data_IF_798044950091
#
_entry.id   IF_798044950091
#
_cell.length_a   1.000
_cell.length_b   1.000
_cell.length_c   1.000
_cell.angle_alpha   90.00
_cell.angle_beta   90.00
_cell.angle_gamma   90.00
#
_symmetry.space_group_name_H-M   'P 1'
#
loop_
_entity.id
_entity.type
_entity.pdbx_description
1 polymer ?
#
# COMPACT_ATOMS: atom_id res chain seq x y z
N UNK A 1 -1.88 29.79 -7.56
CA UNK A 1 -2.63 29.99 -6.97
C UNK A 1 -3.50 28.45 -6.62
N UNK A 2 -4.00 28.13 -5.34
CA UNK A 2 -4.76 27.14 -4.20
C UNK A 2 -5.68 27.06 -3.63
N UNK A 3 -6.64 26.49 -4.78
CA UNK A 3 -8.31 26.55 -4.22
C UNK A 3 -8.38 25.53 -2.98
N UNK A 4 -8.95 26.35 -2.20
CA UNK A 4 -9.76 25.27 -0.93
C UNK A 4 -10.70 25.09 -0.69
N UNK A 5 -11.53 24.50 -2.07
CA UNK A 5 -13.10 24.15 -2.16
C UNK A 5 -13.29 23.25 -1.99
N UNK A 6 -14.13 22.75 -0.82
CA UNK A 6 -14.51 21.21 -0.49
C UNK A 6 -15.91 21.24 -1.42
N UNK A 7 -15.54 20.34 -2.46
CA UNK A 7 -16.64 19.88 -3.45
C UNK A 7 -16.35 18.82 -4.15
N UNK A 8 -17.44 18.07 -4.87
CA UNK A 8 -16.78 17.09 -5.55
C UNK A 8 -16.04 17.18 -6.40
N UNK A 9 -14.95 15.86 -7.37
CA UNK A 9 -13.88 16.72 -7.87
C UNK A 9 -14.36 17.20 -9.41
N UNK A 10 -15.59 16.40 -9.72
CA UNK A 10 -15.99 17.51 -10.79
C UNK A 10 -16.31 19.05 -10.81
N UNK A 11 -16.52 19.43 -9.84
CA UNK A 11 -17.13 20.52 -9.48
C UNK A 11 -16.00 21.66 -9.64
N UNK A 12 -14.59 20.76 -8.46
CA UNK A 12 -13.59 21.73 -8.44
C UNK A 12 -12.65 21.61 -9.79
N UNK A 13 -13.05 20.56 -10.86
CA UNK A 13 -12.25 20.54 -12.32
C UNK A 13 -12.29 22.37 -13.05
N UNK A 14 -13.66 22.97 -12.42
CA UNK A 14 -13.99 24.11 -12.84
C UNK A 14 -12.80 25.51 -12.57
N UNK A 15 -12.18 25.26 -10.94
CA UNK A 15 -11.20 26.01 -10.58
C UNK A 15 -9.96 25.76 -11.33
N UNK A 16 -9.68 25.28 -12.50
CA UNK A 16 -8.12 25.21 -13.12
C UNK A 16 -8.54 25.20 -14.33
N UNK A 17 -9.77 25.92 -14.98
CA UNK A 17 -9.86 26.48 -16.05
C UNK A 17 -9.19 25.38 -17.15
N UNK A 18 -8.64 26.24 -17.88
CA UNK A 18 -7.95 25.82 -19.05
C UNK A 18 -6.18 25.47 -18.86
N UNK A 19 -6.16 25.42 -17.52
CA UNK A 19 -4.73 25.96 -16.82
C UNK A 19 -4.46 27.23 -16.72
N UNK A 20 -5.34 28.11 -16.52
CA UNK A 20 -4.81 29.48 -16.46
C UNK A 20 -5.40 30.03 -15.60
N UNK A 21 -6.13 29.22 -14.24
CA UNK A 21 -6.96 29.81 -13.00
C UNK A 21 -5.91 29.05 -11.81
N UNK A 22 -6.64 28.41 -11.38
CA UNK A 22 -5.90 27.70 -10.46
C UNK A 22 -4.80 26.69 -10.61
N UNK A 23 -3.68 26.73 -9.78
CA UNK A 23 -2.61 26.04 -10.15
C UNK A 23 -2.81 24.60 -10.02
N UNK A 24 -3.54 24.74 -8.37
CA UNK A 24 -3.93 23.32 -7.34
C UNK A 24 -5.10 23.97 -6.84
N UNK A 25 -5.17 22.49 -6.46
CA UNK A 25 -7.47 22.61 -5.63
C UNK A 25 -7.02 21.44 -4.71
N UNK A 26 -7.55 21.37 -3.69
CA UNK A 26 -7.04 20.53 -2.17
C UNK A 26 -8.63 19.42 -3.03
N UNK A 27 -8.31 17.92 -2.87
CA UNK A 27 -9.02 17.02 -3.47
C UNK A 27 -9.77 16.74 -1.89
N UNK A 28 -10.55 17.78 -0.78
CA UNK A 28 -11.49 17.06 -0.29
C UNK A 28 -12.08 15.49 0.01
N UNK A 29 -13.06 15.06 -1.20
CA UNK A 29 -13.47 14.04 -1.04
C UNK A 29 -12.47 12.66 -0.92
N UNK A 30 -11.04 13.10 -1.25
CA UNK A 30 -10.74 11.62 -0.96
C UNK A 30 -10.11 11.93 0.82
N UNK A 31 -9.82 12.80 1.40
CA UNK A 31 -9.28 12.31 2.54
C UNK A 31 -9.62 11.99 3.25
N UNK A 32 -11.46 12.01 3.95
CA UNK A 32 -12.01 10.96 4.64
C UNK A 32 -11.97 9.95 4.34
N UNK A 33 -12.13 9.36 2.90
CA UNK A 33 -11.97 7.93 2.30
C UNK A 33 -11.19 6.87 2.36
N UNK A 34 -9.90 7.87 2.67
CA UNK A 34 -8.50 7.45 3.03
C UNK A 34 -8.95 6.30 4.56
N UNK A 35 -9.44 7.42 5.50
CA UNK A 35 -9.56 7.05 7.23
C UNK A 35 -10.49 6.10 7.20
N UNK A 36 -11.86 6.03 5.91
CA UNK A 36 -12.48 5.42 6.10
C UNK A 36 -12.29 3.37 5.09
N UNK A 37 -11.62 3.69 4.05
CA UNK A 37 -10.48 2.47 3.81
C UNK A 37 -9.75 1.60 4.97
N UNK A 38 -8.86 2.20 5.98
CA UNK A 38 -8.27 1.87 7.17
C UNK A 38 -9.71 1.47 8.36
N UNK A 39 -10.48 2.10 8.30
CA UNK A 39 -11.34 1.53 9.45
C UNK A 39 -12.49 0.31 8.85
N UNK A 40 -12.42 0.24 7.46
CA UNK A 40 -13.27 -0.70 6.86
C UNK A 40 -12.31 -2.13 6.74
N UNK A 41 -10.87 -1.95 6.33
CA UNK A 41 -10.35 -2.76 5.86
C UNK A 41 -10.22 -3.39 4.16
N UNK A 42 -10.37 -1.92 3.46
CA UNK A 42 -11.23 -2.12 2.06
C UNK A 42 -10.75 -0.94 1.64
N UNK A 43 -10.52 -1.49 -0.20
CA UNK A 43 -9.90 -0.17 -0.95
C UNK A 43 -10.95 0.50 -1.47
N UNK A 44 -12.36 -0.03 -1.78
CA UNK A 44 -13.14 0.94 -2.10
C UNK A 44 -13.29 2.07 -1.80
N UNK A 45 -13.69 2.71 -0.64
CA UNK A 45 -13.88 4.15 -0.93
C UNK A 45 -12.80 4.72 -1.46
N UNK A 46 -11.36 4.25 -1.69
CA UNK A 46 -10.47 5.09 -2.31
C UNK A 46 -10.46 4.69 -3.49
N UNK A 47 -10.56 4.01 -4.19
CA UNK A 47 -10.80 3.71 -5.41
C UNK A 47 -12.26 3.92 -6.03
N UNK A 48 -13.14 4.39 -5.40
CA UNK A 48 -14.26 4.72 -6.35
C UNK A 48 -13.99 6.30 -6.08
N UNK A 49 -13.64 7.13 -5.65
CA UNK A 49 -13.54 8.00 -5.62
C UNK A 49 -12.44 8.90 -6.94
N UNK A 50 -11.28 7.81 -6.13
CA UNK A 50 -10.34 7.97 -7.69
C UNK A 50 -11.09 7.99 -8.94
N UNK A 51 -11.83 7.11 -9.58
CA UNK A 51 -12.88 6.98 -10.22
C UNK A 51 -13.55 8.07 -10.78
N UNK A 52 -14.14 8.64 -9.89
CA UNK A 52 -15.01 10.09 -10.16
C UNK A 52 -13.77 11.16 -10.12
N UNK A 53 -12.81 11.15 -10.19
CA UNK A 53 -11.86 11.97 -10.20
C UNK A 53 -11.31 12.33 -11.60
N UNK A 54 -11.97 13.90 -12.14
CA UNK A 54 -11.76 14.03 -13.43
C UNK A 54 -10.09 14.25 -14.01
N UNK A 55 -9.76 14.34 -14.90
CA UNK A 55 -8.45 14.94 -15.26
C UNK A 55 -8.58 16.47 -15.30
N UNK A 56 -7.30 16.75 -14.80
CA UNK A 56 -6.88 18.33 -14.85
C UNK A 56 -6.30 18.35 -16.01
N UNK A 57 -5.32 20.08 -16.25
CA UNK A 57 -4.57 20.41 -17.50
C UNK A 57 -3.43 20.13 -17.00
N UNK A 58 -2.21 20.03 -17.49
CA UNK A 58 -1.03 19.19 -17.88
C UNK A 58 -0.28 19.92 -16.50
N UNK A 59 -0.23 20.90 -16.31
CA UNK A 59 0.08 21.88 -15.81
C UNK A 59 -0.29 21.97 -13.76
N UNK A 60 -1.21 21.24 -13.97
CA UNK A 60 -2.36 21.81 -12.73
C UNK A 60 -2.02 20.27 -12.04
N UNK A 61 -1.85 20.57 -10.67
CA UNK A 61 -2.02 19.17 -9.29
C UNK A 61 -3.22 19.31 -8.28
N UNK A 62 -3.54 18.02 -7.86
CA UNK A 62 -4.05 17.95 -7.01
C UNK A 62 -3.64 18.10 -5.92
N UNK A 63 -4.11 18.90 -4.64
CA UNK A 63 -3.55 18.86 -3.40
C UNK A 63 -3.78 17.80 -2.38
N UNK A 64 -3.35 16.56 -2.28
CA UNK A 64 -3.50 15.96 -1.45
C UNK A 64 -3.26 15.96 -0.02
N UNK A 65 -3.95 15.57 1.07
CA UNK A 65 -3.86 16.00 2.00
C UNK A 65 -4.42 14.78 3.70
N UNK A 66 -3.60 14.73 4.51
CA UNK A 66 -4.74 13.97 5.59
C UNK A 66 -5.38 14.98 6.81
N UNK A 67 -4.92 15.70 6.62
CA UNK A 67 -4.93 16.43 7.77
C UNK A 67 -4.74 17.97 7.58
N UNK A 68 -5.54 19.32 7.97
CA UNK A 68 -5.34 20.66 7.76
C UNK A 68 -5.44 21.60 8.92
N UNK A 69 -5.87 22.44 9.45
CA UNK A 69 -5.99 23.68 10.21
C UNK A 69 -7.38 23.52 10.78
N UNK A 70 -8.27 22.78 9.88
CA UNK A 70 -9.79 22.79 10.13
C UNK A 70 -10.50 20.75 10.64
N UNK A 71 -11.10 21.03 10.82
CA UNK A 71 -11.63 19.54 11.00
C UNK A 71 -11.70 18.37 9.82
N UNK A 72 -11.48 17.17 9.78
CA UNK A 72 -11.76 16.26 8.68
C UNK A 72 -13.28 16.20 8.49
N UNK A 73 -13.18 17.19 7.44
CA UNK A 73 -14.70 17.41 6.55
C UNK A 73 -15.73 15.98 6.53
N UNK A 74 -16.66 15.62 6.93
CA UNK A 74 -17.32 14.64 6.55
C UNK A 74 -18.80 15.23 5.53
N UNK A 75 -18.16 16.21 4.62
CA UNK A 75 -19.51 17.01 3.78
C UNK A 75 -19.82 15.99 2.70
N UNK A 76 -18.93 16.06 2.01
CA UNK A 76 -18.82 14.90 1.18
C UNK A 76 -19.03 13.37 0.92
N UNK A 77 -19.53 13.13 2.15
CA UNK A 77 -19.70 11.44 2.33
C UNK A 77 -21.27 11.34 2.69
N UNK A 78 -21.81 10.24 2.20
CA UNK A 78 -23.38 9.73 2.80
C UNK A 78 -23.66 10.07 4.06
N UNK A 79 -24.64 9.76 4.82
CA UNK A 79 -25.71 10.40 6.37
C UNK A 79 -24.55 9.00 6.72
N UNK A 80 -24.77 7.94 6.04
CA UNK A 80 -24.61 6.44 6.46
C UNK A 80 -22.65 6.40 6.98
N UNK A 81 -22.02 6.82 5.75
CA UNK A 81 -20.85 6.67 5.97
C UNK A 81 -20.55 7.50 7.39
N UNK A 82 -21.54 8.82 6.99
CA UNK A 82 -20.54 9.65 8.21
C UNK A 82 -20.73 9.53 9.84
N UNK A 83 -22.13 8.35 10.06
CA UNK A 83 -22.29 7.79 10.91
C UNK A 83 -20.90 6.95 11.22
N UNK A 84 -20.74 6.35 10.48
CA UNK A 84 -19.83 5.38 11.06
C UNK A 84 -18.69 5.79 11.12
N UNK A 85 -18.34 7.12 10.48
CA UNK A 85 -16.67 7.62 11.00
C UNK A 85 -17.02 8.14 12.24
N UNK A 86 -18.11 8.33 12.57
CA UNK A 86 -18.21 9.05 13.46
C UNK A 86 -17.86 8.09 15.11
N UNK A 87 -18.84 7.01 14.69
CA UNK A 87 -18.41 6.04 15.40
C UNK A 87 -17.07 5.21 15.56
N UNK A 88 -16.26 5.36 14.22
CA UNK A 88 -14.76 5.09 14.54
C UNK A 88 -13.69 5.89 15.07
N UNK A 89 -14.30 6.94 14.99
CA UNK A 89 -13.22 8.22 14.76
C UNK A 89 -13.20 8.91 15.58
N UNK A 90 -14.82 9.46 16.12
CA UNK A 90 -15.24 10.37 17.15
C UNK A 90 -16.40 9.98 18.10
N UNK A 91 -16.32 8.44 18.91
CA UNK A 91 -17.11 8.40 19.68
C UNK A 91 -17.21 9.26 21.08
N UNK A 92 -16.23 9.77 20.96
CA UNK A 92 -16.01 11.52 22.04
C UNK A 92 -17.08 12.75 21.09
N UNK A 93 -17.88 12.93 21.88
CA UNK A 93 -19.00 14.02 21.34
C UNK A 93 -18.17 15.56 20.87
N UNK A 94 -16.54 15.32 21.94
CA UNK A 94 -16.04 16.62 21.46
C UNK A 94 -14.94 16.95 20.75
N UNK A 95 -15.12 15.41 20.12
CA UNK A 95 -14.35 15.62 19.27
C UNK A 95 -14.61 15.61 17.83
N UNK A 96 -16.34 16.08 17.77
CA UNK A 96 -17.00 16.21 16.49
C UNK A 96 -17.08 17.89 16.44
N UNK A 97 -17.48 18.46 15.13
CA UNK A 97 -17.59 19.64 15.19
C UNK A 97 -18.00 19.95 13.78
N UNK A 98 -19.13 20.34 13.36
CA UNK A 98 -19.99 20.84 12.16
C UNK A 98 -20.28 19.31 11.71
N UNK A 99 -19.84 19.37 10.26
CA UNK A 99 -20.06 18.27 9.67
C UNK A 99 -18.69 17.07 9.81
N UNK A 100 -17.82 17.00 11.02
CA UNK A 100 -16.30 16.52 10.51
C UNK A 100 -15.66 16.23 12.26
N UNK A 101 -14.69 16.17 12.16
CA UNK A 101 -13.87 15.22 12.99
C UNK A 101 -12.96 16.21 13.54
N UNK A 102 -12.25 17.30 14.89
CA UNK A 102 -11.33 17.76 15.01
C UNK A 102 -10.36 16.92 15.72
N UNK A 103 -9.91 15.94 15.08
CA UNK A 103 -8.74 15.29 15.65
C UNK A 103 -7.64 15.25 14.81
N UNK A 104 -6.32 15.39 15.21
CA UNK A 104 -4.82 15.25 14.58
C UNK A 104 -4.60 13.47 14.05
N UNK A 105 -4.10 13.54 12.98
CA UNK A 105 -3.67 12.01 12.27
C UNK A 105 -3.52 11.15 13.59
N UNK A 106 -2.14 11.27 14.63
CA UNK A 106 -2.12 10.33 15.42
C UNK A 106 -3.11 10.28 16.69
N UNK A 107 -3.54 11.14 17.26
CA UNK A 107 -5.02 10.56 17.70
C UNK A 107 -6.05 10.40 16.99
N UNK A 108 -6.28 10.42 15.24
CA UNK A 108 -7.09 9.23 14.66
C UNK A 108 -6.45 7.70 14.35
N UNK A 109 -5.01 7.89 14.16
CA UNK A 109 -4.93 6.72 14.29
C UNK A 109 -4.34 5.46 15.59
N UNK A 110 -5.02 6.31 16.66
CA UNK A 110 -4.78 5.77 18.06
C UNK A 110 -3.40 5.27 18.58
N UNK A 111 -2.53 6.72 17.80
CA UNK A 111 -0.98 6.68 18.16
C UNK A 111 -0.39 5.23 17.55
N UNK A 112 -0.70 4.45 16.69
CA UNK A 112 -0.23 3.41 16.08
C UNK A 112 0.56 3.68 14.88
N UNK A 113 1.81 3.69 15.26
CA UNK A 113 3.14 4.06 14.19
C UNK A 113 2.88 3.67 12.95
N UNK A 114 2.46 2.34 12.61
CA UNK A 114 2.28 1.34 11.84
C UNK A 114 0.86 2.16 10.62
N UNK A 115 -0.50 2.60 11.14
CA UNK A 115 -1.08 2.72 10.80
C UNK A 115 -0.70 4.30 10.33
N UNK A 116 0.10 5.24 11.31
CA UNK A 116 0.22 6.52 10.56
C UNK A 116 1.23 6.58 9.52
N UNK A 117 2.26 5.54 9.47
CA UNK A 117 3.03 5.16 8.70
C UNK A 117 2.61 5.10 7.09
N UNK A 118 1.43 3.74 7.65
CA UNK A 118 0.52 3.51 5.91
C UNK A 118 -0.10 4.64 5.97
N UNK A 119 -0.70 5.37 6.20
CA UNK A 119 -1.32 6.45 5.94
C UNK A 119 -0.57 7.81 5.07
N UNK A 120 0.54 8.18 6.19
CA UNK A 120 2.00 9.24 5.62
C UNK A 120 1.97 8.22 4.03
N UNK A 121 2.52 7.17 3.63
CA UNK A 121 3.00 6.13 2.65
C UNK A 121 2.02 6.34 1.60
N UNK A 122 0.45 6.44 1.74
CA UNK A 122 -0.92 6.85 0.54
C UNK A 122 -0.54 8.45 0.31
N UNK A 123 -0.48 9.34 1.48
CA UNK A 123 -0.33 10.67 1.11
C UNK A 123 0.90 10.90 0.45
N UNK A 124 1.78 10.29 0.09
CA UNK A 124 3.10 10.79 -0.48
C UNK A 124 3.26 10.13 -1.73
N UNK A 125 2.17 9.49 -2.08
CA UNK A 125 2.40 8.05 -3.16
C UNK A 125 0.68 8.31 -3.96
N UNK A 126 -0.20 9.28 -3.83
CA UNK A 126 -1.57 9.32 -4.59
C UNK A 126 -1.51 10.63 -5.60
N UNK A 127 -2.22 10.51 -6.61
CA UNK A 127 -2.04 11.49 -7.13
C UNK A 127 -2.12 13.38 -7.21
N UNK A 128 -1.34 13.61 -7.42
CA UNK A 128 -1.27 14.95 -6.90
C UNK A 128 0.49 15.27 -6.29
N UNK A 129 0.06 16.99 -5.56
CA UNK A 129 1.46 17.37 -4.56
C UNK A 129 0.99 16.58 -2.99
N UNK A 130 1.53 16.14 -2.53
CA UNK A 130 1.11 15.90 -1.02
C UNK A 130 1.25 17.16 0.02
N UNK A 131 0.43 17.74 0.83
CA UNK A 131 0.65 18.56 1.96
C UNK A 131 0.75 17.80 3.64
N UNK A 132 1.29 17.66 4.02
CA UNK A 132 1.73 17.48 5.64
C UNK A 132 1.68 19.04 6.27
N UNK A 133 0.28 18.23 7.25
CA UNK A 133 0.00 19.36 8.22
C UNK A 133 1.32 19.59 9.56
N UNK A 134 1.59 20.78 9.75
CA UNK A 134 2.79 20.59 10.69
C UNK A 134 2.46 19.95 11.99
N UNK A 135 3.39 18.83 11.93
CA UNK A 135 3.45 18.23 13.30
C UNK A 135 2.77 16.64 13.67
N UNK A 136 2.41 16.77 12.45
CA UNK A 136 1.81 14.96 11.87
C UNK A 136 3.20 14.47 11.49
N UNK A 137 4.25 14.78 11.04
CA UNK A 137 5.44 14.21 10.72
C UNK A 137 5.89 14.38 12.11
N UNK A 138 6.09 14.44 12.83
CA UNK A 138 6.59 13.96 14.60
C UNK A 138 5.58 13.50 15.15
N UNK A 139 3.79 13.13 14.56
CA UNK A 139 2.88 12.45 15.62
C UNK A 139 2.48 13.14 16.73
N UNK A 140 2.23 14.66 16.34
CA UNK A 140 1.29 15.46 17.44
C UNK A 140 0.61 15.22 17.49
N UNK A 141 -0.44 15.24 18.99
CA UNK A 141 -1.66 14.87 19.60
C UNK A 141 -2.46 16.33 19.26
N UNK A 142 -3.61 16.41 19.84
CA UNK A 142 -4.46 17.48 19.68
C UNK A 142 -5.24 17.93 21.20
N UNK A 143 -5.93 18.65 21.45
CA UNK A 143 -6.25 19.43 22.18
C UNK A 143 -7.89 19.05 21.92
N UNK A 144 -9.00 17.94 22.48
CA UNK A 144 -10.43 18.26 22.28
C UNK A 144 -11.16 19.32 23.42
N UNK A 145 -10.54 19.74 24.25
CA UNK A 145 -10.75 20.79 25.65
C UNK A 145 -11.10 21.91 24.63
N UNK A 146 -10.13 22.00 24.12
CA UNK A 146 -9.96 23.27 23.23
C UNK A 146 -11.38 23.81 22.24
N UNK A 147 -11.94 24.93 22.44
CA UNK A 147 -13.14 25.57 21.59
C UNK A 147 -12.98 25.83 19.88
N UNK A 148 -13.71 25.41 19.32
CA UNK A 148 -13.71 25.50 17.91
C UNK A 148 -12.46 24.29 16.89
N UNK A 149 -11.71 25.07 16.12
CA UNK A 149 -11.04 23.97 15.34
C UNK A 149 -9.90 24.02 16.31
N UNK A 150 -9.26 25.27 17.73
CA UNK A 150 -8.05 25.46 18.10
C UNK A 150 -7.29 24.36 18.93
N UNK A 151 -8.10 23.34 19.36
CA UNK A 151 -7.55 22.41 19.51
C UNK A 151 -6.65 21.14 18.57
N UNK A 152 -6.45 21.41 17.31
CA UNK A 152 -5.58 21.34 16.26
C UNK A 152 -4.43 22.26 15.62
N UNK A 153 -4.78 23.14 16.39
CA UNK A 153 -3.83 24.50 16.11
C UNK A 153 -3.23 24.76 17.22
N UNK A 154 -2.96 24.02 17.77
CA UNK A 154 -1.44 24.43 19.27
C UNK A 154 0.00 24.96 18.52
N UNK A 155 0.63 25.17 19.30
CA UNK A 155 2.20 25.36 19.13
C UNK A 155 2.54 24.43 18.38
N UNK A 156 3.54 24.62 17.31
CA UNK A 156 4.42 23.33 17.13
C UNK A 156 5.59 22.82 18.29
N UNK A 157 5.45 21.32 18.31
CA UNK A 157 6.58 21.10 19.59
C UNK A 157 8.02 21.08 19.07
N UNK A 158 8.66 21.83 19.38
CA UNK A 158 10.14 22.20 18.58
C UNK A 158 11.19 21.07 19.52
N UNK A 159 11.30 21.59 21.20
CA UNK A 159 11.77 20.80 22.20
C UNK A 159 11.22 20.82 23.40
N UNK A 160 11.74 20.06 24.58
CA UNK A 160 11.19 19.89 25.49
C UNK A 160 11.20 21.17 26.24
N UNK A 161 11.64 22.36 26.01
CA UNK A 161 11.52 23.52 26.78
C UNK A 161 10.45 23.96 27.01
N UNK A 162 10.35 25.19 27.61
CA UNK A 162 9.37 26.44 28.31
C UNK A 162 8.86 26.73 26.68
N UNK A 163 7.20 26.74 26.99
CA UNK A 163 6.30 26.88 25.64
C UNK A 163 6.83 25.64 24.27
N UNK A 164 7.43 24.43 24.96
CA UNK A 164 7.84 23.43 23.38
C UNK A 164 8.74 24.27 22.82
N UNK A 165 9.64 25.38 22.94
CA UNK A 165 10.37 25.58 21.85
C UNK A 165 9.61 26.27 20.88
N UNK A 166 8.76 26.87 21.28
CA UNK A 166 7.80 27.59 20.26
C UNK A 166 8.16 29.02 20.32
N UNK A 167 7.64 30.00 21.29
CA UNK A 167 7.82 31.19 21.29
C UNK A 167 8.85 31.26 23.15
N UNK A 168 9.22 32.31 23.20
CA UNK A 168 10.53 32.58 24.82
C UNK A 168 9.21 33.82 25.18
N UNK A 169 7.93 34.39 24.69
CA UNK A 169 7.16 35.07 25.40
C UNK A 169 6.66 33.83 27.18
N UNK A 170 6.10 34.74 27.98
CA UNK A 170 5.87 34.36 29.29
C UNK A 170 4.47 33.44 28.43
N UNK A 171 4.02 31.82 29.37
CA UNK A 171 3.60 30.79 28.73
C UNK A 171 1.67 31.94 28.82
N UNK A 172 1.43 32.40 29.71
CA UNK A 172 0.23 33.15 29.95
C UNK A 172 -0.14 33.91 28.82
N UNK A 173 0.83 34.40 27.90
CA UNK A 173 0.67 35.36 27.07
C UNK A 173 0.62 34.26 25.68
N UNK A 174 0.52 33.02 25.29
CA UNK A 174 0.44 32.51 24.10
C UNK A 174 -1.23 32.12 24.38
N UNK A 175 -1.43 32.69 23.00
CA UNK A 175 -2.90 32.55 22.38
C UNK A 175 -3.37 31.07 22.52
N UNK A 176 -2.44 30.24 22.37
CA UNK A 176 -2.90 28.86 22.36
C UNK A 176 -1.90 28.37 23.27
N UNK A 177 -2.20 27.36 24.03
CA UNK A 177 -0.97 26.34 25.20
C UNK A 177 -0.63 24.81 24.50
N UNK A 178 1.01 24.82 25.05
CA UNK A 178 1.38 23.70 23.86
C UNK A 178 0.10 22.41 24.86
N UNK A 179 0.55 21.42 24.16
CA UNK A 179 -0.40 20.09 24.55
C UNK A 179 0.61 19.21 25.50
N UNK A 180 -0.20 19.59 26.54
CA UNK A 180 0.45 19.00 27.92
C UNK A 180 0.12 17.67 28.22
N UNK A 181 -0.31 16.69 27.55
CA UNK A 181 -0.95 15.33 27.44
C UNK A 181 0.15 14.25 28.17
N UNK A 182 0.20 13.30 28.66
CA UNK A 182 1.27 12.46 29.12
C UNK A 182 1.88 11.62 27.67
N UNK A 183 1.12 11.33 26.66
CA UNK A 183 1.44 10.97 25.62
C UNK A 183 1.92 11.54 24.36
N UNK A 184 0.87 12.88 24.31
CA UNK A 184 1.53 13.59 23.08
C UNK A 184 2.07 14.65 23.59
N UNK A 185 2.33 15.48 24.64
CA UNK A 185 2.61 16.59 25.29
C UNK A 185 4.40 16.91 25.06
N UNK A 186 4.90 18.07 24.56
CA UNK A 186 6.00 18.41 24.31
C UNK A 186 7.38 17.73 24.58
N UNK A 187 6.94 17.48 26.13
CA UNK A 187 8.19 16.94 26.92
C UNK A 187 8.27 15.19 25.92
N UNK A 188 7.55 14.59 25.58
CA UNK A 188 7.38 13.16 24.73
C UNK A 188 7.55 13.42 23.34
N UNK A 189 6.62 13.86 22.64
CA UNK A 189 6.75 14.31 21.70
C UNK A 189 7.00 15.76 20.90
N UNK A 190 8.63 15.70 20.02
CA UNK A 190 9.15 17.18 19.94
C UNK A 190 9.96 16.24 18.83
N UNK A 191 10.57 18.02 18.05
CA UNK A 191 11.10 18.07 16.64
C UNK A 191 12.73 17.23 17.22
N UNK A 192 13.19 18.04 18.64
CA UNK A 192 14.80 17.60 19.33
C UNK A 192 15.08 15.98 19.26
N UNK A 193 14.40 16.16 19.94
CA UNK A 193 14.25 14.31 20.45
C UNK A 193 14.09 13.33 19.11
N UNK A 194 13.31 13.42 18.27
CA UNK A 194 13.13 12.88 16.90
C UNK A 194 14.49 13.31 16.05
N UNK A 195 14.68 14.45 15.83
CA UNK A 195 15.87 14.46 15.18
C UNK A 195 16.83 13.70 15.93
N UNK A 196 17.48 12.73 16.74
CA UNK A 196 18.44 12.52 17.47
C UNK A 196 18.34 10.96 17.54
N UNK A 197 16.79 10.56 16.94
CA UNK A 197 16.37 8.60 16.98
C UNK A 197 16.42 8.50 15.66
N UNK A 198 17.11 7.41 15.28
CA UNK A 198 17.04 7.18 13.85
C UNK A 198 15.84 6.70 12.89
N UNK A 199 14.92 5.82 13.84
CA UNK A 199 14.17 5.00 13.81
C UNK A 199 12.21 5.74 14.35
N UNK A 200 12.91 7.17 14.53
CA UNK A 200 11.51 8.09 14.57
C UNK A 200 10.89 8.41 13.53
N UNK A 201 9.28 8.96 13.78
CA UNK A 201 8.85 9.61 12.55
C UNK A 201 9.61 10.40 11.89
N UNK A 202 9.68 11.55 12.42
CA UNK A 202 10.49 12.47 11.88
C UNK A 202 11.19 11.96 10.90
N UNK A 203 11.99 11.44 11.33
CA UNK A 203 13.61 10.63 9.88
C UNK A 203 12.65 9.48 9.42
N UNK A 204 11.36 8.95 9.35
CA UNK A 204 11.10 8.11 8.68
C UNK A 204 10.36 8.77 7.93
N UNK A 205 9.96 10.07 7.61
CA UNK A 205 9.19 10.79 7.19
C UNK A 205 9.99 11.67 5.93
N UNK A 206 10.99 12.19 6.36
CA UNK A 206 12.80 12.76 5.48
C UNK A 206 12.78 11.79 4.93
N UNK A 207 13.08 9.93 5.35
CA UNK A 207 13.34 9.27 4.20
C UNK A 207 12.80 8.72 2.86
N UNK A 208 11.25 8.97 3.35
CA UNK A 208 9.96 8.64 2.69
C UNK A 208 10.21 10.19 1.52
N UNK A 209 10.21 11.32 2.18
CA UNK A 209 10.10 12.18 0.90
C UNK A 209 11.54 11.89 0.22
N UNK A 210 12.76 11.76 0.59
CA UNK A 210 13.94 11.99 0.09
C UNK A 210 13.73 10.93 -1.10
N UNK A 211 13.17 9.01 -0.86
CA UNK A 211 12.60 7.95 -2.24
C UNK A 211 11.97 8.60 -3.22
N UNK A 212 10.71 9.62 -2.58
CA UNK A 212 9.56 9.66 -3.75
C UNK A 212 9.98 11.28 -4.21
N UNK A 213 11.05 12.02 -3.80
CA UNK A 213 11.89 12.97 -4.94
C UNK A 213 12.66 12.03 -5.87
N UNK A 214 12.83 10.74 -5.54
CA UNK A 214 13.77 10.23 -7.19
C UNK A 214 13.04 10.27 -8.10
N UNK A 215 11.68 9.85 -8.14
CA UNK A 215 11.47 9.88 -9.30
C UNK A 215 9.98 10.87 -9.39
N UNK A 216 9.77 11.46 -10.67
CA UNK A 216 8.75 12.43 -11.22
C UNK A 216 7.03 11.55 -11.51
N UNK A 217 7.63 10.16 -10.97
CA UNK A 217 6.33 9.36 -11.50
C UNK A 217 5.32 9.55 -10.15
N UNK A 218 5.71 9.89 -9.13
CA UNK A 218 4.70 9.87 -7.95
C UNK A 218 3.85 11.30 -8.23
N UNK A 219 4.41 12.66 -8.21
CA UNK A 219 4.09 13.65 -8.82
C UNK A 219 2.82 13.79 -9.93
N UNK A 220 3.81 13.68 -11.59
CA UNK A 220 3.57 13.43 -12.57
C UNK A 220 2.47 11.84 -13.96
N UNK A 221 2.93 11.16 -12.85
CA UNK A 221 2.44 9.60 -13.36
C UNK A 221 0.86 9.54 -13.62
N UNK A 222 0.78 8.45 -14.72
CA UNK A 222 -0.55 8.28 -15.02
C UNK A 222 -0.79 7.17 -14.37
N UNK A 223 -1.76 7.47 -13.61
CA UNK A 223 -1.84 5.96 -12.31
C UNK A 223 -2.61 5.10 -12.74
N UNK A 224 -3.21 3.75 -12.87
CA UNK A 224 -3.55 2.67 -12.84
C UNK A 224 -4.15 1.83 -11.75
N UNK A 225 -5.32 1.90 -11.52
CA UNK A 225 -5.61 0.77 -9.85
C UNK A 225 -5.69 -0.25 -10.41
N UNK A 226 -5.14 -1.36 -9.61
CA UNK A 226 -4.63 -2.61 -9.83
C UNK A 226 -6.40 -3.16 -9.45
N UNK A 227 -6.59 -4.28 -9.63
CA UNK A 227 -7.87 -4.97 -9.00
C UNK A 227 -7.92 -6.15 -8.27
N UNK A 228 -6.83 -6.77 -7.92
CA UNK A 228 -6.77 -7.81 -7.13
C UNK A 228 -7.66 -8.62 -6.23
N UNK A 229 -8.04 -9.36 -5.97
CA UNK A 229 -9.21 -10.14 -5.63
C UNK A 229 -8.99 -10.36 -3.73
N UNK A 230 -8.27 -9.75 -3.62
CA UNK A 230 -8.11 -9.31 -1.81
C UNK A 230 -8.63 -7.94 -1.80
N UNK A 231 -9.54 -7.55 -1.10
CA UNK A 231 -9.87 -6.39 -1.37
C UNK A 231 -9.12 -5.09 -0.16
N UNK A 232 -8.88 -6.42 0.72
CA UNK A 232 -7.86 -6.03 1.86
C UNK A 232 -6.63 -5.44 1.39
N UNK A 233 -6.13 -5.25 0.26
CA UNK A 233 -5.01 -4.73 -0.25
C UNK A 233 -5.15 -3.45 -1.61
N UNK A 234 -4.73 -2.32 -1.46
CA UNK A 234 -5.18 -0.97 -2.62
C UNK A 234 -3.54 -1.30 -3.16
N UNK A 235 -3.91 -1.70 -4.52
CA UNK A 235 -2.54 -1.58 -5.37
C UNK A 235 -2.40 -1.01 -6.51
N UNK A 236 -1.73 0.09 -6.98
CA UNK A 236 -1.94 0.84 -8.03
C UNK A 236 -0.59 0.92 -8.83
N UNK A 237 -0.24 0.82 -10.41
CA UNK A 237 0.32 1.42 -10.69
C UNK A 237 1.18 2.83 -11.08
N UNK A 238 1.87 3.59 -11.40
CA UNK A 238 2.32 5.29 -12.05
C UNK A 238 3.10 5.43 -12.35
N UNK A 239 2.76 5.12 -13.91
CA UNK A 239 3.73 5.35 -14.70
C UNK A 239 4.06 6.88 -15.50
N UNK A 240 5.47 6.98 -15.96
CA UNK A 240 6.00 8.17 -16.47
C UNK A 240 6.96 8.19 -16.85
N UNK A 241 7.11 8.82 -18.21
CA UNK A 241 8.23 8.11 -19.19
C UNK A 241 8.30 6.94 -19.32
N UNK A 242 9.74 6.24 -18.50
CA UNK A 242 10.50 4.54 -18.76
C UNK A 242 10.00 4.27 -17.13
N UNK A 243 9.73 5.67 -16.13
CA UNK A 243 9.60 5.31 -15.00
C UNK A 243 8.27 4.19 -14.41
N UNK A 244 7.87 3.26 -13.67
CA UNK A 244 7.07 2.40 -13.09
C UNK A 244 7.34 2.32 -12.05
N UNK A 245 6.27 2.90 -11.11
CA UNK A 245 6.14 2.68 -10.19
C UNK A 245 5.10 1.56 -9.63
N UNK A 246 5.11 0.71 -8.54
CA UNK A 246 3.88 -0.20 -8.06
C UNK A 246 4.05 0.21 -6.68
N UNK A 247 3.10 0.29 -6.33
CA UNK A 247 2.27 0.79 -4.98
C UNK A 247 1.45 -0.21 -4.32
N UNK A 248 1.74 -0.67 -3.10
CA UNK A 248 1.38 -1.53 -2.68
C UNK A 248 0.67 -1.21 -1.08
N UNK A 249 -0.27 -1.31 -0.74
CA UNK A 249 -0.80 -1.24 0.62
C UNK A 249 -1.93 -2.60 1.14
N UNK A 250 -1.46 -2.76 2.47
CA UNK A 250 -2.30 -3.70 3.50
C UNK A 250 -3.18 -2.69 4.22
N UNK A 251 -4.09 -2.64 3.69
CA UNK A 251 -4.95 -1.96 4.61
C UNK A 251 -5.97 -2.47 5.90
N UNK A 252 -5.19 -3.84 6.08
CA UNK A 252 -5.44 -4.13 7.53
C UNK A 252 -4.73 -4.64 8.70
N UNK A 253 -5.28 -4.78 9.91
CA UNK A 253 -4.72 -5.42 11.15
C UNK A 253 -3.68 -6.86 10.92
N UNK A 254 -4.12 -7.44 9.80
CA UNK A 254 -3.92 -8.98 10.05
C UNK A 254 -2.87 -9.09 8.63
N UNK A 255 -1.72 -9.59 8.79
CA UNK A 255 -1.12 -9.90 7.33
C UNK A 255 -1.92 -10.19 6.28
N UNK A 256 -1.64 -9.89 5.00
CA UNK A 256 -2.48 -10.47 3.50
C UNK A 256 -1.67 -10.59 2.86
N UNK A 257 -2.04 -11.79 2.06
CA UNK A 257 -1.43 -12.29 0.73
C UNK A 257 -2.30 -11.35 -0.08
N UNK A 258 -1.37 -11.07 -2.11
CA UNK A 258 -1.75 -10.65 -2.60
C UNK A 258 -1.32 -11.17 -4.46
N UNK A 259 -2.02 -11.31 -4.73
CA UNK A 259 -1.55 -12.01 -6.03
C UNK A 259 -2.24 -10.78 -7.17
N UNK A 260 -1.45 -10.13 -7.62
CA UNK A 260 -1.44 -8.76 -8.62
C UNK A 260 -0.80 -9.46 -10.22
N UNK A 261 -1.94 -9.23 -10.81
CA UNK A 261 -1.04 -9.12 -12.71
C UNK A 261 -0.44 -7.76 -13.13
N UNK A 262 0.44 -8.47 -13.07
CA UNK A 262 2.07 -7.93 -13.83
C UNK A 262 2.50 -8.02 -15.13
N UNK A 263 1.55 -8.78 -15.97
CA UNK A 263 2.05 -9.24 -16.84
C UNK A 263 2.50 -8.68 -17.74
N UNK A 264 2.21 -7.75 -18.07
CA UNK A 264 2.94 -6.28 -19.12
C UNK A 264 4.06 -5.77 -18.80
N UNK A 265 4.04 -6.48 -17.13
CA UNK A 265 5.94 -5.68 -16.70
C UNK A 265 6.98 -6.91 -16.50
N UNK A 266 6.98 -7.92 -17.88
CA UNK A 266 7.51 -9.70 -17.21
C UNK A 266 8.97 -9.56 -17.79
N UNK A 267 9.78 -9.83 -17.02
CA UNK A 267 11.00 -9.84 -17.18
C UNK A 267 12.05 -8.80 -15.97
N UNK A 268 11.23 -7.67 -15.61
CA UNK A 268 11.17 -6.26 -14.75
C UNK A 268 11.34 -7.01 -13.18
N UNK A 269 12.16 -6.27 -12.56
CA UNK A 269 12.72 -6.91 -11.15
C UNK A 269 12.17 -5.76 -10.47
N UNK A 270 11.08 -5.62 -9.62
CA UNK A 270 10.61 -4.60 -8.57
C UNK A 270 11.56 -4.90 -7.95
N UNK A 271 12.30 -3.20 -7.23
CA UNK A 271 12.97 -2.94 -6.64
C UNK A 271 12.11 -2.41 -4.96
N UNK A 272 12.18 -2.56 -4.35
CA UNK A 272 11.59 -2.04 -3.04
C UNK A 272 12.85 -0.81 -2.61
N UNK A 273 11.70 0.16 -2.59
CA UNK A 273 12.63 2.10 -3.56
C UNK A 273 13.11 2.46 -1.96
N UNK A 274 12.50 2.45 -0.59
CA UNK A 274 12.90 2.45 0.93
C UNK A 274 14.50 2.08 1.23
N UNK A 275 14.66 0.47 0.94
CA UNK A 275 15.26 -0.30 1.19
C UNK A 275 16.46 -0.63 0.42
N UNK A 276 16.06 -0.14 -0.88
CA UNK A 276 16.63 -0.69 -2.56
C UNK A 276 16.97 -2.06 -2.62
N UNK A 277 15.79 -2.91 -1.99
CA UNK A 277 16.30 -4.46 -2.04
C UNK A 277 15.18 -4.51 -3.33
N UNK A 278 15.98 -5.67 -4.25
CA UNK A 278 15.34 -6.37 -5.46
C UNK A 278 14.48 -7.55 -4.64
N UNK A 279 13.70 -7.92 -5.71
CA UNK A 279 12.65 -8.75 -5.50
C UNK A 279 12.76 -9.87 -6.89
N UNK A 280 12.02 -10.84 -6.27
CA UNK A 280 12.13 -11.76 -7.52
C UNK A 280 11.19 -10.98 -8.91
N UNK A 281 11.87 -11.85 -10.02
CA UNK A 281 11.46 -10.96 -11.36
C UNK A 281 10.49 -11.33 -11.53
N UNK A 282 9.50 -10.44 -12.36
CA UNK A 282 8.22 -10.75 -12.30
C UNK A 282 7.75 -11.78 -14.02
N UNK A 283 7.19 -12.99 -13.76
CA UNK A 283 7.39 -13.96 -14.40
C UNK A 283 5.96 -14.00 -15.39
N UNK A 284 5.29 -15.16 -16.03
CA UNK A 284 4.44 -15.49 -16.40
C UNK A 284 2.84 -15.74 -15.35
N UNK A 285 3.02 -16.03 -13.98
CA UNK A 285 2.27 -16.28 -13.52
C UNK A 285 2.05 -14.44 -12.66
N UNK A 286 1.11 -14.53 -11.69
CA UNK A 286 0.33 -13.42 -10.87
C UNK A 286 1.41 -13.40 -9.95
N UNK A 287 1.98 -12.09 -9.40
CA UNK A 287 3.07 -12.13 -8.51
C UNK A 287 1.84 -12.18 -7.64
N UNK A 288 2.94 -12.74 -6.43
CA UNK A 288 2.79 -12.97 -5.53
C UNK A 288 3.14 -12.42 -4.36
N UNK A 289 2.65 -11.52 -3.24
CA UNK A 289 3.48 -10.76 -2.10
C UNK A 289 2.52 -10.76 -0.70
N UNK A 290 3.11 -11.04 0.06
CA UNK A 290 2.98 -10.86 1.48
C UNK A 290 3.02 -9.61 2.37
N UNK A 291 2.14 -9.09 2.82
CA UNK A 291 1.93 -7.77 3.65
C UNK A 291 1.45 -8.07 4.88
N UNK A 292 2.81 -7.40 5.98
CA UNK A 292 2.24 -7.56 6.91
C UNK A 292 1.26 -6.40 7.74
N UNK A 293 0.54 -6.98 8.53
CA UNK A 293 -0.20 -5.55 9.08
C UNK A 293 0.23 -4.44 8.92
N UNK A 294 -0.67 -3.65 7.99
CA UNK A 294 -0.51 -2.15 7.76
C UNK A 294 0.77 -1.61 7.44
N UNK A 295 1.39 -2.59 6.66
CA UNK A 295 2.30 -2.41 5.45
C UNK A 295 2.43 -2.52 4.34
N UNK A 296 3.40 -1.06 3.50
CA UNK A 296 2.96 -1.13 2.41
C UNK A 296 4.69 -1.09 1.50
N UNK A 297 4.71 -1.23 0.26
CA UNK A 297 5.75 -1.03 -0.58
C UNK A 297 5.88 -0.32 -1.95
N UNK A 298 6.28 0.15 -2.12
CA UNK A 298 6.91 1.11 -3.09
C UNK A 298 7.98 0.13 -4.23
N UNK A 299 7.48 -0.61 -5.06
CA UNK A 299 8.39 -0.94 -5.81
C UNK A 299 8.61 0.06 -7.29
N UNK A 300 9.89 -0.04 -7.56
CA UNK A 300 10.11 0.34 -8.74
C UNK A 300 10.34 -0.77 -9.94
N UNK A 301 9.57 -0.84 -10.76
CA UNK A 301 10.04 -2.07 -11.39
C UNK A 301 10.89 -1.61 -12.85
N UNK A 302 12.08 -2.15 -12.39
CA UNK A 302 13.40 -2.18 -13.26
C UNK A 302 13.66 -2.98 -14.67
N UNK A 303 14.38 -2.56 -15.19
CA UNK A 303 14.71 -3.23 -16.40
C UNK A 303 16.62 -3.62 -16.21
N UNK A 304 17.01 -2.97 -15.56
CA UNK A 304 18.25 -3.38 -15.76
C UNK A 304 18.91 -3.88 -14.39
N UNK A 305 18.37 -4.16 -13.39
CA UNK A 305 18.78 -4.57 -12.02
C UNK A 305 18.81 -6.73 -12.10
N UNK A 306 19.53 -7.51 -11.66
CA UNK A 306 19.55 -8.46 -11.83
C UNK A 306 18.90 -8.81 -10.46
N UNK A 307 18.15 -10.35 -11.08
CA UNK A 307 17.53 -10.92 -10.07
C UNK A 307 18.22 -11.23 -8.85
N UNK A 308 17.54 -11.09 -7.59
CA UNK A 308 18.10 -11.77 -5.96
C UNK A 308 19.54 -13.08 -6.13
N UNK A 309 20.37 -13.19 -5.66
CA UNK A 309 20.91 -13.65 -5.76
C UNK A 309 20.61 -15.26 -5.19
N UNK A 310 19.63 -15.08 -4.33
CA UNK A 310 18.94 -16.14 -3.35
C UNK A 310 17.63 -16.54 -4.35
N UNK A 311 17.27 -16.01 -5.70
CA UNK A 311 16.31 -16.19 -6.14
C UNK A 311 16.76 -17.45 -7.38
N UNK A 312 15.92 -18.49 -7.24
CA UNK A 312 16.36 -19.89 -8.33
C UNK A 312 15.14 -19.24 -9.27
N UNK A 313 15.55 -19.31 -10.68
CA UNK A 313 14.01 -19.58 -11.48
C UNK A 313 13.43 -20.95 -11.26
N UNK A 314 12.30 -20.52 -11.09
CA UNK A 314 10.88 -21.49 -10.49
C UNK A 314 11.73 -22.82 -11.95
N UNK A 315 12.10 -24.11 -11.06
CA UNK A 315 12.35 -25.24 -11.81
C UNK A 315 11.18 -25.33 -12.52
N UNK A 316 11.09 -25.41 -13.87
CA UNK A 316 9.30 -25.37 -14.53
C UNK A 316 9.14 -26.44 -14.00
N UNK A 317 8.01 -26.49 -13.49
CA UNK A 317 7.16 -27.56 -12.70
C UNK A 317 7.45 -28.76 -13.96
N UNK A 318 8.77 -29.47 -13.64
CA UNK A 318 9.04 -30.75 -14.43
C UNK A 318 7.13 -31.59 -14.68
N UNK A 319 6.83 -31.65 -15.67
CA UNK A 319 5.60 -32.44 -16.63
C UNK A 319 6.23 -33.62 -15.75
N UNK A 320 5.53 -34.32 -13.96
CA UNK A 320 5.36 -35.49 -14.09
C UNK A 320 4.99 -36.58 -15.09
N UNK A 321 5.53 -37.38 -15.94
CA UNK A 321 5.19 -38.53 -16.15
C UNK A 321 4.17 -39.19 -16.05
N UNK A 322 2.86 -38.81 -16.72
CA UNK A 322 1.86 -39.25 -16.06
C UNK A 322 1.04 -40.46 -16.43
N UNK A 323 0.82 -41.40 -15.89
CA UNK A 323 0.20 -42.80 -16.45
C UNK A 323 -1.06 -42.90 -16.41
N UNK A 324 -2.07 -43.26 -17.01
CA UNK A 324 -3.65 -43.13 -16.76
C UNK A 324 -4.30 -44.27 -16.71
N UNK A 325 -4.32 -44.43 -15.58
CA UNK A 325 -4.81 -45.98 -15.53
C UNK A 325 -6.20 -46.18 -15.21
N UNK A 326 -7.48 -46.40 -16.51
CA UNK A 326 -8.66 -46.62 -16.09
C UNK A 326 -9.44 -47.83 -15.40
N UNK A 327 -8.66 -48.39 -14.65
CA UNK A 327 -9.41 -49.26 -14.00
C UNK A 327 -8.82 -49.37 -12.77
N UNK A 328 -7.55 -48.49 -12.17
CA UNK A 328 -7.51 -48.16 -10.98
C UNK A 328 -6.18 -49.25 -10.96
N UNK A 329 -4.91 -49.48 -10.02
CA UNK A 329 -3.59 -49.90 -10.04
C UNK A 329 -4.12 -51.48 -9.93
N UNK A 330 -4.96 -51.97 -9.56
CA UNK A 330 -5.38 -53.08 -9.10
C UNK A 330 -5.30 -54.22 -10.75
N UNK A 331 -5.99 -53.85 -11.51
CA UNK A 331 -5.97 -54.29 -12.98
C UNK A 331 -4.23 -54.29 -13.64
N UNK A 332 -3.72 -53.43 -12.90
CA UNK A 332 -2.66 -53.54 -13.87
C UNK A 332 -1.56 -54.92 -13.43
N UNK A 333 -1.59 -55.74 -11.71
CA UNK A 333 -1.03 -56.63 -11.37
C UNK A 333 -1.99 -57.66 -11.65
N UNK A 334 -3.11 -57.70 -12.06
CA UNK A 334 -3.56 -59.36 -11.81
C UNK A 334 -3.50 -60.59 -13.44
N UNK A 335 -3.12 -61.02 -12.70
CA UNK A 335 -2.66 -62.13 -13.65
C UNK A 335 -3.62 -62.92 -14.38
N UNK A 336 -5.23 -62.61 -14.16
CA UNK A 336 -6.39 -63.15 -15.02
C UNK A 336 -7.07 -61.70 -15.54
N UNK A 337 -6.61 -61.28 -16.79
CA UNK A 337 -7.25 -59.99 -17.34
C UNK A 337 -8.28 -60.42 -18.85
N UNK A 338 -9.52 -60.11 -19.03
CA UNK A 338 -10.85 -60.35 -19.83
C UNK A 338 -9.95 -60.30 -21.08
N UNK A 339 -9.81 -61.07 -21.91
CA UNK A 339 -9.10 -61.71 -23.24
C UNK A 339 -9.02 -59.63 -23.93
N UNK A 340 -10.26 -58.89 -23.94
CA UNK A 340 -10.22 -57.98 -24.60
C UNK A 340 -9.47 -56.75 -24.08
N UNK A 341 -9.28 -56.93 -22.85
CA UNK A 341 -8.09 -56.06 -22.44
C UNK A 341 -6.56 -56.35 -22.11
N UNK A 342 -6.53 -57.41 -22.35
CA UNK A 342 -4.98 -57.98 -22.38
C UNK A 342 -3.84 -56.86 -23.43
N UNK A 343 -4.90 -56.83 -24.88
CA UNK A 343 -3.77 -55.69 -25.51
C UNK A 343 -3.54 -54.51 -24.75
N UNK A 344 -4.46 -53.73 -23.71
CA UNK A 344 -4.73 -52.51 -23.62
C UNK A 344 -3.51 -52.72 -21.64
N UNK A 345 -3.97 -53.70 -21.09
CA UNK A 345 -2.84 -53.65 -20.15
C UNK A 345 -0.99 -54.16 -20.93
N UNK A 346 -1.09 -54.77 -21.50
CA UNK A 346 0.30 -54.78 -22.34
C UNK A 346 0.82 -53.32 -22.97
N UNK A 347 0.00 -52.53 -23.50
CA UNK A 347 0.56 -51.42 -24.29
C UNK A 347 0.74 -50.44 -22.26
N UNK A 348 0.07 -50.13 -21.86
CA UNK A 348 0.05 -49.32 -20.16
C UNK A 348 1.17 -49.94 -19.66
N UNK A 349 1.64 -51.00 -19.28
CA UNK A 349 2.70 -51.86 -18.83
C UNK A 349 4.15 -51.31 -19.90
N UNK A 350 4.25 -51.68 -21.18
CA UNK A 350 5.00 -50.88 -22.37
C UNK A 350 5.13 -49.11 -21.92
N UNK A 351 3.99 -48.79 -21.96
CA UNK A 351 4.38 -47.19 -21.56
C UNK A 351 4.90 -47.30 -20.15
N UNK A 352 4.58 -47.59 -19.35
CA UNK A 352 5.47 -47.79 -18.10
C UNK A 352 7.07 -47.62 -18.41
N UNK A 353 7.06 -48.95 -18.38
CA UNK A 353 8.71 -49.42 -18.63
C UNK A 353 9.50 -48.45 -19.90
N UNK A 354 8.90 -47.99 -20.92
CA UNK A 354 9.42 -47.65 -22.30
C UNK A 354 9.80 -46.05 -21.90
N UNK A 355 8.79 -45.42 -21.56
CA UNK A 355 8.53 -43.98 -20.92
C UNK A 355 8.57 -43.33 -20.10
N UNK A 356 7.10 -43.78 -19.34
CA UNK A 356 7.12 -43.20 -17.77
C UNK A 356 8.11 -43.56 -16.71
N UNK A 357 8.71 -44.61 -16.51
CA UNK A 357 9.83 -44.80 -15.40
C UNK A 357 10.69 -44.35 -16.03
N UNK A 358 11.35 -44.86 -16.97
CA UNK A 358 12.85 -43.72 -17.44
C UNK A 358 12.93 -42.77 -17.62
N UNK A 359 12.12 -41.45 -17.71
CA UNK A 359 11.68 -40.35 -17.38
C UNK A 359 11.66 -39.98 -16.13
N UNK A 360 10.67 -41.11 -15.52
CA UNK A 360 10.49 -40.64 -13.85
C UNK A 360 12.05 -40.98 -13.22
N UNK A 361 13.01 -41.63 -13.58
CA UNK A 361 14.17 -41.52 -12.96
C UNK A 361 14.98 -40.84 -13.20
N UNK A 362 15.25 -40.27 -14.19
CA UNK A 362 16.14 -39.38 -14.49
C UNK A 362 16.30 -38.36 -13.60
N UNK A 363 14.81 -37.61 -13.07
CA UNK A 363 14.41 -36.26 -12.33
C UNK A 363 15.01 -37.04 -11.15
N UNK A 364 15.32 -38.25 -10.80
CA UNK A 364 15.43 -38.70 -9.15
C UNK A 364 16.59 -38.33 -8.59
N UNK A 365 16.87 -37.24 -7.95
CA UNK A 365 18.43 -37.30 -6.98
C UNK A 365 19.31 -38.40 -6.68
N UNK A 366 18.55 -39.54 -5.97
CA UNK A 366 19.03 -40.71 -6.43
C UNK A 366 19.34 -42.21 -6.97
N UNK A 367 18.93 -41.35 -8.27
CA UNK A 367 19.37 -42.15 -9.44
C UNK A 367 20.52 -41.71 -9.87
N UNK A 368 21.73 -43.04 -10.08
CA UNK A 368 22.92 -42.83 -10.16
C UNK A 368 23.21 -42.91 -12.07
N UNK A 369 22.40 -43.48 -12.63
CA UNK A 369 22.80 -43.65 -13.95
C UNK A 369 21.92 -42.40 -14.98
N UNK A 370 22.30 -41.31 -14.67
CA UNK A 370 21.63 -39.88 -15.29
C UNK A 370 22.64 -39.82 -16.44
N UNK A 371 22.14 -39.91 -17.07
CA UNK A 371 22.93 -39.77 -18.83
C UNK A 371 23.26 -40.80 -19.35
N UNK A 372 22.44 -41.79 -19.07
CA UNK A 372 22.70 -43.03 -19.91
C UNK A 372 21.56 -43.53 -20.21
N UNK A 373 20.94 -43.93 -21.55
CA UNK A 373 19.40 -44.30 -21.71
C UNK A 373 19.32 -45.46 -21.15
N UNK A 374 18.13 -45.22 -20.49
CA UNK A 374 17.26 -46.08 -19.94
C UNK A 374 16.37 -47.36 -20.96
N UNK A 375 17.11 -47.78 -21.59
CA UNK A 375 15.92 -48.19 -22.73
C UNK A 375 14.87 -49.32 -22.13
N UNK A 376 14.54 -49.59 -20.83
CA UNK A 376 13.70 -50.79 -20.63
C UNK A 376 13.70 -50.40 -18.69
N UNK A 377 13.04 -50.07 -18.37
CA UNK A 377 13.11 -50.05 -16.54
C UNK A 377 12.21 -51.04 -16.12
#
# INVERSE_FOLDING_TARGET
LLAEANMWPEDVREYFGDGDECHMAYHFPLMPRMYMAIAQEDRYPIVEIMQQTPDIPAGCQWAIFLRNHDELTLEMVTSRERDYMYSMYASDLRARINLGIRRRLAPLMDNDMDKIKLMNGMLLSMPGSPIIYYGDEIGMGDNVFIGDRNGVRTPMQWSPDRNAGFSRADPQRLYLQPIMDPMYGFEAVNVERQSRTSSSLLNWTRRMLAVRATSHAFGRGRRTFLKPGNRKVLAYLTEYESDTILCVFNLSRAAQAVELDLSAFRTRVPVEMAGRTPFPPIGEWPYLLTLPPYAFYWFRLAQDVSAPAWHQEDVTLQERPTLVLFDGWNSFFREQVMPWRIGMAERMREQLETDTLPRFLEIQRWYAAKGTSVRRA
#
